data_IF_580305312051
#
_entry.id   IF_580305312051
#
_cell.length_a   1.000
_cell.length_b   1.000
_cell.length_c   1.000
_cell.angle_alpha   90.00
_cell.angle_beta   90.00
_cell.angle_gamma   90.00
#
_symmetry.space_group_name_H-M   'P 1'
#
loop_
_entity.id
_entity.type
_entity.pdbx_description
1 polymer ?
#
# COMPACT_ATOMS: atom_id res chain seq x y z
N UNK A 1 -25.41 30.74 69.84
CA UNK A 1 -25.07 30.46 68.71
C UNK A 1 -24.15 30.00 67.48
N UNK A 2 -23.95 29.13 67.16
CA UNK A 2 -22.90 28.57 65.92
C UNK A 2 -23.35 27.56 64.90
N UNK A 3 -24.56 27.63 64.72
CA UNK A 3 -24.87 27.10 63.04
C UNK A 3 -24.94 27.79 62.08
N UNK A 4 -24.29 29.23 61.75
CA UNK A 4 -24.64 30.58 60.65
C UNK A 4 -23.04 30.23 59.95
N UNK A 5 -21.99 29.81 60.61
CA UNK A 5 -20.46 29.60 60.09
C UNK A 5 -20.56 28.36 59.34
N UNK A 6 -21.09 27.49 59.14
CA UNK A 6 -20.93 25.85 58.25
C UNK A 6 -20.93 26.09 56.92
N UNK A 7 -21.85 27.35 56.49
CA UNK A 7 -22.89 27.30 55.14
C UNK A 7 -22.18 28.15 53.97
N UNK A 8 -21.18 28.67 54.55
CA UNK A 8 -20.72 29.79 53.43
C UNK A 8 -19.55 28.80 52.86
N UNK A 9 -18.64 28.37 53.61
CA UNK A 9 -17.57 27.51 52.98
C UNK A 9 -17.74 26.16 52.04
N UNK A 10 -19.20 26.09 52.35
CA UNK A 10 -19.78 24.71 51.15
C UNK A 10 -20.00 25.46 50.03
N UNK A 11 -20.15 26.79 49.77
CA UNK A 11 -20.88 27.27 48.37
C UNK A 11 -19.20 28.24 47.60
N UNK A 12 -18.07 28.31 48.19
CA UNK A 12 -16.95 28.60 47.53
C UNK A 12 -16.43 27.57 47.25
N UNK A 13 -16.37 26.56 47.37
CA UNK A 13 -15.75 25.22 47.21
C UNK A 13 -16.56 24.71 45.58
N UNK A 14 -17.73 25.17 45.14
CA UNK A 14 -18.24 24.89 43.73
C UNK A 14 -18.24 25.70 42.97
N UNK A 15 -17.63 27.22 42.88
CA UNK A 15 -17.82 27.76 41.92
C UNK A 15 -15.69 27.99 41.60
N UNK A 16 -15.39 27.29 41.95
CA UNK A 16 -13.96 27.04 41.73
C UNK A 16 -13.32 26.22 40.86
N UNK A 17 -14.89 25.16 40.61
CA UNK A 17 -14.68 23.88 39.22
C UNK A 17 -15.10 24.22 37.32
N UNK A 18 -14.78 25.34 37.37
CA UNK A 18 -14.94 26.15 35.95
C UNK A 18 -14.23 27.10 35.75
N UNK A 19 -12.96 27.21 35.88
CA UNK A 19 -11.66 27.45 35.11
C UNK A 19 -11.50 26.37 33.89
N UNK A 20 -11.52 26.55 33.04
CA UNK A 20 -11.00 25.66 31.59
C UNK A 20 -9.49 25.51 31.24
N UNK A 21 -9.24 24.29 31.72
CA UNK A 21 -7.83 23.59 30.82
C UNK A 21 -7.74 23.69 29.79
N UNK A 22 -6.96 25.01 29.76
CA UNK A 22 -6.78 25.53 28.24
C UNK A 22 -5.13 24.38 27.95
N UNK A 23 -6.04 23.43 27.40
CA UNK A 23 -5.47 22.24 26.87
C UNK A 23 -4.66 22.76 25.03
N UNK A 24 -3.17 23.18 25.52
CA UNK A 24 -2.42 23.17 24.34
C UNK A 24 -2.63 22.15 23.46
N UNK A 25 -3.19 22.47 22.41
CA UNK A 25 -3.62 21.41 21.03
C UNK A 25 -2.19 21.15 20.90
N UNK A 26 -1.69 20.05 21.29
CA UNK A 26 -0.63 19.60 20.14
C UNK A 26 -1.29 18.26 19.52
N UNK A 27 -1.57 19.02 18.47
CA UNK A 27 -2.43 18.62 17.31
C UNK A 27 -2.36 16.69 16.74
N UNK A 28 -2.74 16.02 17.67
CA UNK A 28 -2.53 14.53 17.09
C UNK A 28 -3.29 14.17 15.98
N UNK A 29 -3.83 14.42 15.28
CA UNK A 29 -5.51 14.40 14.84
C UNK A 29 -4.89 13.97 13.33
N UNK A 30 -3.80 13.90 13.10
CA UNK A 30 -3.40 13.20 11.61
C UNK A 30 -2.63 11.84 12.19
N UNK A 31 -2.54 11.30 12.74
CA UNK A 31 -2.03 10.29 13.48
C UNK A 31 -2.84 9.59 14.22
N UNK A 32 -3.75 9.86 15.00
CA UNK A 32 -5.39 9.43 15.17
C UNK A 32 -5.56 8.93 14.40
N UNK A 33 -6.13 10.52 13.25
CA UNK A 33 -7.21 10.28 12.43
C UNK A 33 -6.47 8.91 11.06
N UNK A 34 -5.12 9.12 11.38
CA UNK A 34 -4.84 7.82 10.39
C UNK A 34 -4.84 6.42 11.12
N UNK A 35 -4.85 6.47 12.18
CA UNK A 35 -5.23 5.39 12.79
C UNK A 35 -6.33 4.33 12.98
N UNK A 36 -7.11 5.22 13.89
CA UNK A 36 -8.52 5.26 13.45
C UNK A 36 -9.24 4.59 11.99
N UNK A 37 -8.54 5.05 10.55
CA UNK A 37 -8.81 4.85 9.45
C UNK A 37 -8.16 3.65 9.19
N UNK A 38 -6.88 3.35 9.52
CA UNK A 38 -6.51 1.48 9.27
C UNK A 38 -7.38 0.91 10.15
N UNK A 39 -7.76 1.16 11.24
CA UNK A 39 -8.29 0.12 12.11
C UNK A 39 -9.94 0.34 11.62
N UNK A 40 -10.31 1.22 11.08
CA UNK A 40 -11.80 0.59 10.26
C UNK A 40 -11.97 0.19 9.51
N UNK A 41 -10.75 0.07 8.38
CA UNK A 41 -10.27 -0.57 7.27
C UNK A 41 -10.28 -2.02 7.71
N UNK A 42 -9.47 -1.97 8.46
CA UNK A 42 -8.89 -3.11 9.08
C UNK A 42 -9.77 -3.95 9.62
N UNK A 43 -10.95 -3.69 10.15
CA UNK A 43 -12.01 -4.20 10.60
C UNK A 43 -13.55 -4.38 10.01
N UNK A 44 -13.17 -3.58 8.50
CA UNK A 44 -14.17 -3.94 7.67
C UNK A 44 -14.25 -5.06 6.95
N UNK A 45 -12.77 -5.31 6.29
CA UNK A 45 -12.14 -5.93 5.26
C UNK A 45 -12.18 -7.33 6.36
N UNK A 46 -11.68 -7.48 7.73
CA UNK A 46 -11.80 -8.45 8.38
C UNK A 46 -13.35 -9.00 8.49
N UNK A 47 -14.34 -8.03 8.68
CA UNK A 47 -15.67 -8.38 8.88
C UNK A 47 -16.35 -9.29 7.47
N UNK A 48 -15.63 -8.80 5.96
CA UNK A 48 -16.15 -9.19 4.64
C UNK A 48 -15.77 -10.24 4.32
N UNK A 49 -14.29 -10.71 5.01
CA UNK A 49 -13.65 -12.05 5.44
C UNK A 49 -14.78 -12.80 5.62
N UNK A 50 -14.69 -12.52 7.33
CA UNK A 50 -15.29 -13.50 7.85
C UNK A 50 -16.90 -14.12 7.32
N UNK A 51 -17.19 -12.90 6.92
CA UNK A 51 -18.76 -13.27 6.37
C UNK A 51 -18.90 -14.21 5.23
N UNK A 52 -17.14 -14.12 4.32
CA UNK A 52 -16.94 -14.58 2.85
C UNK A 52 -16.94 -16.36 3.01
N UNK A 53 -15.90 -16.06 4.39
CA UNK A 53 -15.32 -17.57 4.79
C UNK A 53 -15.86 -18.23 6.37
N UNK A 54 -16.34 -17.87 6.74
CA UNK A 54 -16.85 -18.38 7.86
C UNK A 54 -16.26 -18.82 8.92
N UNK A 55 -16.34 -20.00 9.03
CA UNK A 55 -14.64 -21.19 10.07
C UNK A 55 -13.66 -21.36 9.29
N UNK A 56 -13.84 -21.14 8.32
CA UNK A 56 -12.43 -20.89 7.23
C UNK A 56 -11.66 -19.43 6.93
N UNK A 57 -12.44 -18.84 7.45
CA UNK A 57 -11.68 -17.39 7.76
C UNK A 57 -10.38 -17.44 8.91
N UNK A 58 -10.22 -18.35 9.37
CA UNK A 58 -8.81 -18.36 10.40
C UNK A 58 -7.86 -18.81 9.83
N UNK A 59 -7.78 -20.16 9.38
CA UNK A 59 -6.35 -21.01 8.70
C UNK A 59 -6.69 -19.63 7.12
N UNK A 60 -6.95 -18.92 6.72
CA UNK A 60 -6.75 -18.74 5.25
C UNK A 60 -6.02 -17.54 5.52
N UNK A 61 -6.55 -16.62 6.44
CA UNK A 61 -6.13 -15.60 7.00
C UNK A 61 -4.35 -15.78 7.85
N UNK A 62 -3.97 -16.91 8.51
CA UNK A 62 -3.26 -17.50 8.86
C UNK A 62 -2.01 -17.97 7.63
N UNK A 63 -2.67 -18.67 6.90
CA UNK A 63 -1.52 -19.04 6.04
C UNK A 63 -1.49 -17.89 5.15
N UNK A 64 -2.28 -16.80 4.62
CA UNK A 64 -2.24 -15.46 3.72
C UNK A 64 -0.62 -14.72 4.42
N UNK A 65 -1.09 -14.79 6.28
CA UNK A 65 0.16 -13.92 6.90
C UNK A 65 1.64 -14.78 6.88
N UNK A 66 1.25 -16.27 6.66
CA UNK A 66 2.59 -17.24 7.31
C UNK A 66 3.30 -16.82 5.15
N UNK A 67 2.32 -16.85 4.50
CA UNK A 67 2.83 -16.45 2.68
C UNK A 67 3.37 -14.70 2.33
N UNK A 68 2.98 -13.97 3.27
CA UNK A 68 3.15 -12.63 3.33
C UNK A 68 4.46 -12.33 3.90
N UNK A 69 4.91 -13.11 5.09
CA UNK A 69 6.18 -13.16 5.60
C UNK A 69 7.20 -13.76 4.52
N UNK A 70 6.52 -15.18 4.29
CA UNK A 70 7.74 -15.79 3.37
C UNK A 70 8.13 -14.91 2.32
N UNK A 71 7.32 -14.10 1.70
CA UNK A 71 7.58 -13.40 1.07
C UNK A 71 8.36 -11.97 1.05
N UNK A 72 7.98 -11.86 2.14
CA UNK A 72 8.78 -10.63 2.62
C UNK A 72 10.52 -10.80 2.70
N UNK A 73 10.36 -12.05 3.14
CA UNK A 73 11.94 -12.11 3.24
C UNK A 73 12.45 -12.73 1.93
N UNK A 74 11.54 -13.11 1.31
CA UNK A 74 12.63 -13.17 -0.27
C UNK A 74 12.92 -11.98 -1.04
N UNK A 75 11.81 -11.08 -0.89
CA UNK A 75 11.84 -9.65 -1.49
C UNK A 75 13.04 -9.36 -0.43
N UNK A 76 13.58 -9.41 0.59
CA UNK A 76 14.71 -9.03 1.07
C UNK A 76 15.99 -9.49 0.61
N UNK A 77 16.16 -10.86 0.57
CA UNK A 77 17.11 -11.65 0.58
C UNK A 77 17.28 -11.28 -1.12
N UNK A 78 16.24 -11.50 -2.27
CA UNK A 78 16.37 -11.11 -3.55
C UNK A 78 16.77 -9.86 -4.14
N UNK A 79 17.29 -9.21 -3.25
CA UNK A 79 17.12 -7.83 -3.55
C UNK A 79 16.40 -7.02 -4.22
N UNK A 80 14.95 -7.54 -4.48
CA UNK A 80 14.09 -7.06 -4.79
C UNK A 80 13.60 -5.62 -5.12
N UNK A 81 14.00 -4.61 -4.06
CA UNK A 81 13.13 -3.32 -3.69
C UNK A 81 14.62 -2.63 -5.17
N UNK A 82 13.87 -1.74 -5.03
CA UNK A 82 14.58 -0.67 -6.72
C UNK A 82 15.21 0.00 -5.95
N UNK A 83 16.71 0.51 -6.96
CA UNK A 83 17.97 0.92 -6.67
C UNK A 83 17.51 2.32 -5.98
N UNK A 84 17.79 2.48 -4.97
CA UNK A 84 17.78 3.59 -4.04
C UNK A 84 18.79 5.01 -4.82
N UNK A 85 19.20 4.75 -5.77
CA UNK A 85 19.85 5.46 -6.52
C UNK A 85 20.01 5.80 -7.93
N UNK A 86 19.74 7.15 -8.09
CA UNK A 86 19.89 7.54 -9.70
C UNK A 86 20.79 7.33 -10.46
N UNK A 87 22.00 7.22 -10.54
CA UNK A 87 23.16 6.98 -10.70
C UNK A 87 23.15 5.30 -11.36
N UNK A 88 22.65 4.34 -10.72
CA UNK A 88 22.88 3.05 -10.54
C UNK A 88 22.28 2.47 -11.58
N UNK A 89 20.67 3.23 -11.76
CA UNK A 89 20.01 2.92 -13.08
C UNK A 89 20.88 3.78 -14.28
N UNK A 90 21.14 4.79 -14.21
CA UNK A 90 21.99 5.45 -15.56
C UNK A 90 23.27 4.79 -15.61
N UNK A 91 23.68 4.24 -15.02
CA UNK A 91 24.96 3.51 -14.94
C UNK A 91 24.70 2.06 -16.08
N UNK A 92 23.97 1.36 -15.06
CA UNK A 92 23.14 -0.02 -16.15
C UNK A 92 22.34 0.46 -17.11
N UNK A 93 21.73 1.69 -17.29
CA UNK A 93 20.92 1.95 -18.49
C UNK A 93 22.57 2.04 -19.70
N UNK A 94 23.23 2.93 -19.44
CA UNK A 94 24.68 3.11 -20.16
C UNK A 94 25.45 1.65 -20.32
N UNK A 95 25.12 0.70 -19.03
CA UNK A 95 26.37 -0.40 -19.77
C UNK A 95 25.30 -1.41 -20.58
N UNK A 96 24.10 -1.02 -20.83
CA UNK A 96 22.97 -2.28 -21.38
C UNK A 96 23.08 -1.44 -22.78
N UNK A 97 22.83 -0.33 -22.81
CA UNK A 97 23.21 0.33 -24.03
C UNK A 97 24.27 0.25 -25.18
N UNK A 98 25.50 -0.01 -24.09
CA UNK A 98 26.78 0.34 -25.19
C UNK A 98 27.33 -1.60 -25.22
N UNK A 99 26.64 -2.81 -24.83
CA UNK A 99 26.49 -3.77 -25.22
C UNK A 99 25.52 -4.30 -25.97
N UNK A 100 24.41 -3.53 -26.44
CA UNK A 100 23.46 -3.48 -27.36
C UNK A 100 24.08 -3.56 -28.89
N UNK A 101 24.63 -2.02 -28.52
CA UNK A 101 25.00 -1.25 -29.43
C UNK A 101 26.16 -1.83 -30.19
N UNK A 102 26.72 -2.32 -29.61
CA UNK A 102 27.86 -3.64 -30.05
C UNK A 102 27.43 -4.45 -30.99
N UNK A 103 27.78 -4.65 -32.24
CA UNK A 103 27.64 -5.55 -33.46
C UNK A 103 28.23 -7.38 -33.26
N UNK A 104 29.70 -7.27 -32.21
CA UNK A 104 30.16 -8.33 -31.34
C UNK A 104 29.53 -9.08 -30.46
N UNK A 105 28.43 -8.27 -29.71
CA UNK A 105 27.77 -8.68 -28.43
C UNK A 105 26.50 -9.84 -29.26
N UNK A 106 26.07 -9.39 -30.72
CA UNK A 106 24.95 -10.65 -30.83
C UNK A 106 25.23 -11.44 -32.10
N UNK A 107 27.13 -11.41 -32.22
CA UNK A 107 27.52 -12.36 -33.17
C UNK A 107 28.19 -13.43 -32.40
N UNK A 108 28.43 -13.62 -30.91
CA UNK A 108 29.09 -14.17 -30.06
C UNK A 108 27.96 -14.66 -28.95
N UNK A 109 26.30 -13.87 -28.68
CA UNK A 109 25.62 -14.59 -28.00
C UNK A 109 24.72 -15.40 -28.73
N UNK A 110 24.39 -15.28 -30.15
CA UNK A 110 23.56 -16.08 -30.84
C UNK A 110 23.86 -17.45 -30.67
N UNK A 111 25.01 -18.11 -31.02
CA UNK A 111 25.63 -19.41 -30.86
C UNK A 111 25.66 -20.01 -30.03
N UNK A 112 25.93 -18.95 -28.29
CA UNK A 112 25.95 -19.58 -27.42
C UNK A 112 24.90 -19.76 -26.45
N UNK A 113 24.04 -19.93 -27.16
CA UNK A 113 22.45 -19.82 -26.44
C UNK A 113 22.18 -18.71 -25.17
N UNK A 114 23.01 -17.65 -25.72
CA UNK A 114 22.35 -17.05 -24.35
C UNK A 114 21.32 -15.84 -25.10
N UNK A 115 20.51 -15.49 -26.64
CA UNK A 115 20.07 -15.31 -27.08
C UNK A 115 18.66 -15.21 -26.25
N UNK A 116 18.84 -16.33 -25.34
CA UNK A 116 17.37 -17.56 -24.92
C UNK A 116 17.23 -16.34 -23.62
N UNK A 117 18.60 -16.11 -23.16
CA UNK A 117 17.96 -15.21 -22.06
C UNK A 117 17.81 -14.13 -21.92
N UNK A 118 18.33 -13.53 -23.17
CA UNK A 118 17.85 -11.99 -23.21
C UNK A 118 16.14 -12.15 -23.90
N UNK A 119 16.12 -13.38 -24.66
CA UNK A 119 14.49 -13.58 -24.52
C UNK A 119 13.60 -13.64 -23.83
N UNK A 120 14.20 -14.50 -22.69
CA UNK A 120 13.60 -14.76 -21.26
C UNK A 120 13.40 -13.49 -20.45
N UNK A 121 14.33 -12.86 -19.95
CA UNK A 121 14.15 -11.00 -19.50
C UNK A 121 13.47 -10.17 -20.40
N UNK A 122 13.42 -10.27 -21.77
CA UNK A 122 12.00 -9.15 -22.52
C UNK A 122 11.18 -9.88 -22.44
N UNK A 123 10.86 -10.84 -22.53
CA UNK A 123 8.91 -11.14 -21.88
C UNK A 123 9.00 -10.79 -20.71
N UNK A 124 9.87 -11.09 -19.48
CA UNK A 124 9.78 -10.86 -18.31
C UNK A 124 9.87 -8.96 -17.92
N UNK A 125 10.31 -8.41 -18.65
CA UNK A 125 10.23 -6.98 -18.81
C UNK A 125 8.90 -6.32 -19.46
N UNK A 126 8.20 -7.15 -20.41
CA UNK A 126 6.91 -7.13 -20.76
C UNK A 126 5.75 -7.19 -19.87
N UNK A 127 6.30 -8.38 -18.85
CA UNK A 127 4.69 -8.77 -18.30
C UNK A 127 5.06 -7.64 -16.82
N UNK A 128 6.57 -7.09 -16.45
CA UNK A 128 6.08 -6.12 -14.99
C UNK A 128 5.40 -5.00 -15.86
N UNK A 129 5.94 -4.34 -17.17
CA UNK A 129 5.46 -3.38 -17.74
C UNK A 129 3.84 -3.85 -18.09
N UNK A 130 3.09 -4.51 -18.00
CA UNK A 130 1.88 -5.17 -17.82
C UNK A 130 0.88 -5.03 -16.74
N UNK A 131 1.93 -5.18 -15.91
CA UNK A 131 1.48 -5.29 -14.55
C UNK A 131 1.47 -3.77 -13.99
N UNK A 132 2.45 -2.81 -14.45
CA UNK A 132 2.65 -1.20 -14.38
C UNK A 132 1.02 -0.94 -14.88
N UNK A 133 0.93 -1.54 -16.43
CA UNK A 133 -0.24 -0.94 -16.79
C UNK A 133 -1.73 -1.49 -16.24
N UNK A 134 -2.01 -2.44 -15.29
CA UNK A 134 -2.86 -2.91 -14.57
C UNK A 134 -3.36 -2.11 -13.38
N UNK A 135 -2.06 -1.34 -12.87
CA UNK A 135 -1.98 -0.76 -11.53
C UNK A 135 -2.55 0.39 -11.66
N UNK A 136 -1.81 1.10 -12.82
CA UNK A 136 -2.02 2.63 -13.46
C UNK A 136 -3.77 2.27 -14.36
N UNK A 137 -4.17 1.40 -14.42
CA UNK A 137 -5.77 1.24 -15.45
C UNK A 137 -6.49 0.93 -14.01
N UNK A 138 -6.17 0.46 -12.81
CA UNK A 138 -6.90 -0.06 -11.67
C UNK A 138 -8.12 -1.34 -12.65
N UNK A 139 -7.49 -1.34 -14.24
CA UNK A 139 -8.29 -2.92 -14.34
C UNK A 139 -7.54 -4.05 -14.81
N UNK A 140 -8.23 -5.06 -14.79
CA UNK A 140 -7.25 -6.39 -14.80
C UNK A 140 -7.49 -6.60 -16.51
N UNK A 141 -8.96 -5.86 -17.04
CA UNK A 141 -8.96 -6.53 -18.24
C UNK A 141 -10.34 -5.50 -18.58
N UNK A 142 -9.37 -4.99 -20.19
CA UNK A 142 -10.24 -4.20 -21.16
C UNK A 142 -9.75 -2.04 -20.43
N UNK A 143 -10.19 -1.28 -21.20
CA UNK A 143 -11.02 -0.44 -20.70
C UNK A 143 -12.16 -0.13 -19.93
N UNK A 144 -12.62 0.14 -19.41
CA UNK A 144 -14.49 0.23 -19.39
C UNK A 144 -14.76 1.50 -19.84
N UNK A 145 -15.03 1.02 -21.50
CA UNK A 145 -15.72 1.77 -21.86
C UNK A 145 -17.10 2.54 -21.39
N UNK A 146 -17.38 3.87 -21.05
CA UNK A 146 -18.75 4.09 -20.62
C UNK A 146 -19.03 3.98 -21.89
N UNK A 147 -20.10 2.39 -22.75
CA UNK A 147 -21.37 3.14 -23.04
C UNK A 147 -22.14 4.66 -22.86
N UNK A 148 -21.89 5.61 -23.52
CA UNK A 148 -22.68 6.99 -23.40
C UNK A 148 -23.69 6.29 -24.48
N UNK A 149 -24.63 5.28 -24.23
CA UNK A 149 -26.02 4.69 -25.15
C UNK A 149 -26.69 4.29 -24.25
N UNK A 150 -27.29 4.66 -23.24
CA UNK A 150 -28.32 4.58 -22.26
C UNK A 150 -29.08 5.76 -22.38
N UNK A 151 -28.89 6.94 -23.45
CA UNK A 151 -29.88 7.23 -23.04
C UNK A 151 -30.54 7.58 -24.28
N UNK A 152 -30.93 6.54 -25.32
CA UNK A 152 -32.33 6.22 -26.57
C UNK A 152 -32.50 5.01 -26.17
N UNK A 153 -34.11 4.56 -26.03
CA UNK A 153 -34.32 3.67 -26.17
C UNK A 153 -35.57 3.34 -24.99
N UNK A 154 -36.65 4.16 -24.11
CA UNK A 154 -37.45 3.73 -23.64
C UNK A 154 -38.42 4.57 -24.08
N UNK A 155 -39.53 3.84 -24.99
CA UNK A 155 -40.80 3.99 -25.13
C UNK A 155 -41.49 3.01 -24.67
#
# INVERSE_FOLDING_TARGET
MNFLNRQMFAQAARMSRMHGVRSYSTTPSTAQGLAARAQNLGASILKVAERALGSYAEPVVYNLKVAGSLAKQVYIAEKLAPPSSFQQVASAYRQIWSQVSNPSFWTHSLPAGQWRTVLLYGVEALGIFSIGEIIGKRSLVGYKIKTSSEDAHHH
#
